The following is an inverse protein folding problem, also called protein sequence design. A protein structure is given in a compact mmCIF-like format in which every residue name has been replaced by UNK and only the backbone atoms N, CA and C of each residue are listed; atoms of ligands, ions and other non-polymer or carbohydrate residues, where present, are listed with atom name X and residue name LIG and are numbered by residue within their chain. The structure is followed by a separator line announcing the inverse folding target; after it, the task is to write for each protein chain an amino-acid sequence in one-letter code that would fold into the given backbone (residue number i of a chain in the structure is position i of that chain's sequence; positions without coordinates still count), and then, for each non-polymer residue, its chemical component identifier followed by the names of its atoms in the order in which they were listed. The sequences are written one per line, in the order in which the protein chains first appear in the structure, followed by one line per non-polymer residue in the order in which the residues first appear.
data_IF_973505466659
#
_entry.id   IF_973505466659
#
_cell.length_a   1.000
_cell.length_b   1.000
_cell.length_c   1.000
_cell.angle_alpha   90.00
_cell.angle_beta   90.00
_cell.angle_gamma   90.00
#
_symmetry.space_group_name_H-M   'P 1'
#
loop_
_entity.id
_entity.type
_entity.pdbx_description
1 polymer ?
#
# COMPACT_ATOMS: atom_id res chain seq x y z
N UNK A 1 -26.12 -10.28 11.33
CA UNK A 1 -24.81 -9.90 11.30
C UNK A 1 -25.47 -8.30 10.90
N UNK A 2 -25.50 -7.13 12.53
CA UNK A 2 -26.44 -5.86 11.80
C UNK A 2 -25.28 -5.24 11.43
N UNK A 3 -25.57 -4.69 10.32
CA UNK A 3 -24.54 -3.60 9.29
C UNK A 3 -24.40 -2.69 9.96
N UNK A 4 -23.11 -2.31 9.55
CA UNK A 4 -22.40 -0.94 10.53
C UNK A 4 -23.12 0.39 10.30
N UNK A 5 -23.30 1.09 10.63
CA UNK A 5 -23.85 2.97 10.33
C UNK A 5 -23.56 3.25 8.87
N UNK A 6 -22.94 2.49 8.22
CA UNK A 6 -22.62 2.79 6.26
C UNK A 6 -23.56 1.81 5.70
N UNK A 7 -24.30 0.81 6.32
CA UNK A 7 -25.51 0.11 5.90
C UNK A 7 -24.89 -1.21 4.87
N UNK A 8 -23.46 -1.35 5.43
CA UNK A 8 -22.90 -2.45 4.29
C UNK A 8 -22.81 -3.65 5.21
N UNK A 9 -23.48 -4.57 4.61
CA UNK A 9 -23.46 -5.83 5.26
C UNK A 9 -22.34 -6.82 4.55
N UNK A 10 -20.54 -6.51 4.91
CA UNK A 10 -19.81 -7.09 4.71
C UNK A 10 -18.51 -6.11 4.98
N UNK A 11 -17.51 -7.13 5.49
CA UNK A 11 -16.20 -6.09 6.02
C UNK A 11 -15.52 -4.91 4.61
N UNK A 12 -16.49 -4.23 4.90
CA UNK A 12 -16.45 -2.96 4.19
C UNK A 12 -15.41 -2.54 3.96
N UNK A 13 -14.31 -1.80 3.31
CA UNK A 13 -12.94 -2.06 2.33
C UNK A 13 -12.81 -1.11 3.68
N UNK A 14 -12.82 -0.17 4.34
CA UNK A 14 -12.46 0.92 5.35
C UNK A 14 -12.29 0.27 6.89
N UNK A 15 -13.17 -0.89 7.02
CA UNK A 15 -12.97 -1.71 8.38
C UNK A 15 -12.29 -2.93 8.35
N UNK A 16 -11.39 -3.01 7.42
CA UNK A 16 -10.21 -3.88 7.62
C UNK A 16 -9.21 -3.38 8.20
N UNK A 17 -8.76 -4.35 9.28
CA UNK A 17 -7.89 -3.84 10.39
C UNK A 17 -6.45 -4.11 9.43
N UNK A 18 -5.08 -4.00 10.40
CA UNK A 18 -3.91 -3.96 9.67
C UNK A 18 -3.31 -5.71 9.61
N UNK A 19 -2.19 -5.50 8.32
CA UNK A 19 -1.24 -6.83 8.51
C UNK A 19 -0.16 -6.42 8.12
N UNK A 20 0.67 -7.25 8.62
CA UNK A 20 2.19 -7.49 8.18
C UNK A 20 2.30 -8.00 6.56
N UNK A 21 3.10 -7.43 6.15
CA UNK A 21 3.90 -8.12 4.63
C UNK A 21 4.80 -8.56 5.07
N UNK A 22 5.35 -9.58 4.48
CA UNK A 22 6.96 -10.00 4.58
C UNK A 22 7.81 -9.28 3.56
N UNK A 23 8.61 -8.64 3.51
CA UNK A 23 9.74 -8.00 2.29
C UNK A 23 10.12 -9.34 1.74
N UNK A 24 10.04 -9.01 0.40
CA UNK A 24 10.44 -10.10 -0.74
C UNK A 24 10.71 -8.98 -1.91
N UNK A 25 11.82 -9.55 -3.40
CA UNK A 25 11.67 -8.89 -3.81
C UNK A 25 10.25 -8.30 -4.82
N UNK A 26 9.51 -9.24 -4.77
CA UNK A 26 7.85 -8.93 -5.23
C UNK A 26 6.98 -9.27 -4.24
N UNK A 27 5.95 -8.11 -4.02
CA UNK A 27 5.07 -8.44 -2.98
C UNK A 27 3.79 -8.00 -3.25
N UNK A 28 2.76 -9.17 -3.10
CA UNK A 28 1.22 -8.99 -3.28
C UNK A 28 1.26 -8.24 -2.37
N UNK A 29 0.18 -6.56 -2.43
CA UNK A 29 -0.60 -6.53 -1.79
C UNK A 29 -1.82 -6.37 -1.98
N UNK A 30 -2.81 -7.59 -1.19
CA UNK A 30 -4.09 -7.83 -1.54
C UNK A 30 -4.99 -6.74 -0.92
N UNK A 31 -5.72 -5.85 -2.03
CA UNK A 31 -6.17 -4.93 -1.11
C UNK A 31 -8.24 -5.42 -0.53
N UNK A 32 -8.19 -6.59 -0.53
CA UNK A 32 -8.97 -7.75 0.14
C UNK A 32 -8.93 -8.39 1.56
N UNK A 33 -7.61 -7.99 2.17
CA UNK A 33 -6.94 -8.54 3.30
C UNK A 33 -7.32 -7.19 4.59
N UNK A 34 -6.81 -6.55 4.00
CA UNK A 34 -6.23 -4.97 5.15
C UNK A 34 -6.59 -3.98 4.49
N UNK A 35 -7.08 -3.07 5.26
CA UNK A 35 -6.98 -1.07 5.00
C UNK A 35 -5.42 -0.81 5.09
N UNK A 36 -4.54 -1.16 5.99
CA UNK A 36 -3.32 -1.17 6.46
C UNK A 36 -2.65 -1.97 6.41
N UNK A 37 -1.44 -1.69 5.55
CA UNK A 37 -0.42 -3.09 5.51
C UNK A 37 1.02 -2.47 6.11
N UNK A 38 1.72 -3.01 6.58
CA UNK A 38 2.87 -2.71 7.10
C UNK A 38 4.14 -3.59 6.91
N UNK A 39 5.46 -2.95 6.71
CA UNK A 39 7.01 -3.97 6.03
C UNK A 39 7.51 -3.45 6.89
N UNK A 40 8.71 -4.40 7.20
CA UNK A 40 10.31 -3.45 7.39
C UNK A 40 10.81 -4.03 5.95
N UNK A 41 11.92 -3.03 5.56
CA UNK A 41 12.19 -3.52 4.11
C UNK A 41 14.19 -3.22 4.62
N UNK A 42 14.94 -3.71 3.88
CA UNK A 42 16.23 -3.19 3.86
C UNK A 42 16.73 -3.32 2.21
N UNK A 43 15.94 -3.75 1.29
CA UNK A 43 15.95 -4.55 -0.13
C UNK A 43 14.90 -3.70 -1.08
N UNK A 44 15.15 -3.71 -2.45
CA UNK A 44 14.22 -3.44 -3.50
C UNK A 44 12.95 -4.29 -3.11
N UNK A 45 11.91 -3.75 -2.66
CA UNK A 45 10.86 -4.28 -3.55
C UNK A 45 9.75 -3.52 -4.35
N UNK A 46 9.06 -5.02 -5.06
CA UNK A 46 8.28 -4.73 -5.65
C UNK A 46 7.14 -4.63 -5.35
N UNK A 47 5.87 -3.40 -5.35
CA UNK A 47 4.74 -3.67 -4.70
C UNK A 47 3.32 -3.77 -5.69
N UNK A 48 2.69 -5.48 -6.46
CA UNK A 48 1.97 -5.54 -6.89
C UNK A 48 0.44 -5.38 -6.06
N UNK A 49 -0.21 -4.20 -6.94
CA UNK A 49 -1.48 -4.14 -5.92
C UNK A 49 -2.46 -5.21 -6.70
N UNK A 50 -3.21 -6.26 -5.96
CA UNK A 50 -3.79 -7.14 -6.68
C UNK A 50 -4.85 -7.24 -5.93
N UNK A 51 -6.28 -8.10 -6.42
CA UNK A 51 -7.72 -7.20 -5.63
C UNK A 51 -8.07 -6.20 -5.48
N UNK A 52 -7.72 -5.05 -5.93
CA UNK A 52 -7.87 -3.91 -5.71
C UNK A 52 -9.32 -3.48 -6.55
N UNK A 53 -10.24 -3.21 -6.13
CA UNK A 53 -11.57 -2.93 -6.82
C UNK A 53 -11.47 -0.69 -6.66
N UNK A 54 -12.55 -0.46 -7.59
CA UNK A 54 -12.54 0.65 -8.13
C UNK A 54 -13.54 1.26 -6.64
N UNK A 55 -12.49 2.13 -6.35
CA UNK A 55 -12.82 3.44 -5.13
C UNK A 55 -12.24 2.83 -3.99
N UNK A 56 -10.97 1.77 -4.16
CA UNK A 56 -10.37 1.25 -2.85
C UNK A 56 -9.60 2.43 -2.53
N UNK A 57 -9.11 2.36 -1.67
CA UNK A 57 -7.89 3.53 -0.42
C UNK A 57 -7.14 2.56 0.45
N UNK A 58 -6.31 2.65 0.11
CA UNK A 58 -5.42 1.75 1.15
C UNK A 58 -3.96 2.63 1.64
N UNK A 59 -3.27 2.28 2.73
CA UNK A 59 -2.64 2.97 3.31
C UNK A 59 -1.23 1.28 3.59
N UNK A 60 -0.13 1.95 2.96
CA UNK A 60 1.22 0.86 3.02
C UNK A 60 1.63 1.72 4.00
N UNK A 61 2.32 1.47 5.15
CA UNK A 61 3.71 1.53 5.89
C UNK A 61 5.06 0.86 5.73
N UNK A 62 5.74 1.20 5.09
CA UNK A 62 7.06 0.37 4.87
C UNK A 62 8.04 1.59 5.78
N UNK A 63 8.60 0.97 6.84
CA UNK A 63 10.01 1.20 7.66
C UNK A 63 10.99 0.63 6.79
N UNK A 64 12.02 1.34 6.49
CA UNK A 64 13.61 0.89 5.83
C UNK A 64 14.53 0.86 6.93
N UNK A 65 15.52 -0.09 6.48
CA UNK A 65 16.20 -0.50 7.24
C UNK A 65 17.49 -0.19 7.10
N UNK A 66 17.83 1.02 6.34
CA UNK A 66 18.96 1.78 5.68
C UNK A 66 19.53 0.64 4.39
N UNK A 67 20.39 1.65 3.49
CA UNK A 67 21.08 1.55 2.25
C UNK A 67 20.74 1.82 1.18
N UNK A 68 20.05 0.73 0.13
CA UNK A 68 19.79 0.74 -1.38
C UNK A 68 18.99 0.34 -1.29
N UNK A 69 17.98 0.45 -0.91
CA UNK A 69 16.31 -0.33 -0.72
C UNK A 69 15.47 0.95 -1.80
N UNK A 70 14.51 0.35 -1.89
CA UNK A 70 13.72 0.86 -2.60
C UNK A 70 12.36 0.43 -2.89
N UNK A 71 11.28 1.68 -3.64
CA UNK A 71 10.28 0.71 -3.76
C UNK A 71 9.79 1.18 -5.31
N UNK A 72 9.75 -0.03 -5.91
CA UNK A 72 9.00 -0.09 -6.95
C UNK A 72 7.50 -0.39 -7.18
N UNK A 73 6.99 0.13 -8.36
CA UNK A 73 5.19 -0.35 -8.49
C UNK A 73 4.87 -1.37 -9.19
N UNK A 74 4.45 -2.44 -9.67
CA UNK A 74 4.24 -2.98 -11.12
C UNK A 74 3.41 -2.38 -11.89
N UNK A 75 3.82 -1.83 -12.76
CA UNK A 75 3.16 -0.94 -13.86
C UNK A 75 3.01 -2.20 -15.08
N UNK A 76 3.47 -3.54 -15.10
CA UNK A 76 3.36 -4.19 -16.14
C UNK A 76 1.59 -4.90 -17.15
N UNK A 77 0.59 -4.79 -15.74
CA UNK A 77 -0.57 -4.06 -16.16
C UNK A 77 -1.17 -3.27 -15.93
N UNK A 78 -0.51 -2.01 -14.51
CA UNK A 78 -1.11 -1.50 -14.02
C UNK A 78 -0.37 -0.19 -14.16
N UNK A 79 -1.50 1.32 -14.33
CA UNK A 79 -0.77 2.32 -14.63
C UNK A 79 -0.89 2.87 -13.42
N UNK A 80 0.63 2.86 -12.17
CA UNK A 80 0.96 3.76 -11.04
C UNK A 80 1.45 5.43 -11.36
N UNK A 81 1.20 5.89 -10.66
CA UNK A 81 1.42 7.14 -10.88
C UNK A 81 1.33 7.98 -9.65
N UNK A 82 3.02 7.99 -8.67
CA UNK A 82 3.46 9.21 -7.85
C UNK A 82 3.04 10.40 -7.75
N UNK A 83 1.91 10.84 -7.21
CA UNK A 83 1.82 12.52 -7.50
C UNK A 83 2.49 13.25 -6.27
N UNK A 84 3.11 12.98 -5.30
CA UNK A 84 3.44 13.43 -4.47
C UNK A 84 4.78 12.42 -3.23
N UNK A 85 5.62 12.99 -3.03
CA UNK A 85 6.78 12.62 -2.17
C UNK A 85 7.87 11.53 -2.54
N UNK A 86 8.39 11.01 -1.55
CA UNK A 86 9.80 9.95 -2.71
C UNK A 86 10.13 8.88 -1.30
N UNK A 87 10.04 7.69 -1.78
CA UNK A 87 10.68 6.74 -0.66
C UNK A 87 12.05 7.36 -0.29
N UNK A 88 12.16 7.10 0.96
CA UNK A 88 13.85 7.32 1.92
C UNK A 88 14.04 6.08 1.76
N UNK A 89 15.38 5.61 1.84
CA UNK A 89 15.92 4.57 2.21
C UNK A 89 17.15 4.45 3.38
N UNK A 90 16.66 5.49 4.38
CA UNK A 90 17.40 5.85 5.69
C UNK A 90 16.89 4.90 6.38
N UNK A 91 18.07 4.45 7.15
CA UNK A 91 17.74 3.12 8.59
C UNK A 91 16.71 4.10 9.46
N UNK A 92 15.26 3.58 9.80
CA UNK A 92 14.29 4.01 10.31
C UNK A 92 13.27 5.02 9.86
N UNK A 93 13.34 5.42 8.71
CA UNK A 93 12.66 6.22 7.75
C UNK A 93 11.57 5.52 7.92
N UNK A 94 10.28 5.98 8.03
CA UNK A 94 8.84 5.35 7.88
C UNK A 94 8.20 6.35 6.76
N UNK A 95 7.54 5.16 6.00
CA UNK A 95 7.52 5.69 4.14
C UNK A 95 5.76 5.22 4.46
N UNK A 96 5.35 6.32 4.84
CA UNK A 96 3.93 6.12 4.69
C UNK A 96 3.48 6.69 3.44
N UNK A 97 2.42 5.45 2.65
CA UNK A 97 2.36 5.43 1.18
C UNK A 97 0.94 5.64 1.19
N UNK A 98 0.15 6.55 0.80
CA UNK A 98 -1.63 6.13 0.44
C UNK A 98 -1.92 5.97 -0.55
N UNK A 99 -2.74 4.79 -1.53
CA UNK A 99 -2.91 4.22 -2.82
C UNK A 99 -4.21 4.43 -2.74
N UNK A 100 -4.96 5.01 -4.04
CA UNK A 100 -5.98 4.76 -4.44
C UNK A 100 -5.97 4.05 -5.97
N UNK A 101 -7.28 3.57 -6.01
CA UNK A 101 -7.59 2.71 -7.12
C UNK A 101 -8.98 3.62 -7.72
N UNK A 102 -8.20 4.65 -8.97
CA UNK A 102 -9.29 5.27 -10.01
C UNK A 102 -10.35 4.27 -10.85
N UNK A 103 -9.48 3.53 -11.28
CA UNK A 103 -10.08 2.74 -12.56
C UNK A 103 -9.66 1.16 -12.18
N UNK A 104 -10.41 0.30 -13.24
CA UNK A 104 -9.71 -0.62 -13.74
C UNK A 104 -7.64 -0.53 -13.82
N UNK A 105 -7.29 -0.78 -13.02
CA UNK A 105 -5.79 -1.17 -13.07
C UNK A 105 -4.82 0.28 -13.24
N UNK A 106 -5.58 1.40 -12.49
CA UNK A 106 -4.77 3.05 -13.07
C UNK A 106 -5.28 2.97 -11.05
N UNK A 107 -3.78 3.61 -10.60
CA UNK A 107 -3.64 3.96 -9.08
C UNK A 107 -2.97 5.11 -9.12
N UNK A 108 -3.58 5.86 -8.31
CA UNK A 108 -2.98 7.20 -7.73
C UNK A 108 -2.32 7.24 -6.27
N UNK A 109 -0.63 7.72 -5.72
CA UNK A 109 -0.33 7.14 -4.54
C UNK A 109 0.41 8.41 -4.43
N UNK A 110 0.64 8.68 -2.90
CA UNK A 110 1.48 10.07 -2.27
C UNK A 110 1.88 9.10 -1.59
N UNK A 111 3.70 9.52 -0.79
CA UNK A 111 4.39 9.27 0.17
C UNK A 111 5.06 9.79 0.69
N UNK A 112 4.63 10.01 2.27
CA UNK A 112 4.55 11.40 3.02
C UNK A 112 5.65 10.48 4.29
N UNK A 113 6.04 10.87 5.17
CA UNK A 113 7.60 10.74 6.14
C UNK A 113 6.88 11.73 7.31
N UNK A 114 7.11 10.69 8.44
CA UNK A 114 7.66 11.55 9.09
C UNK A 114 8.59 12.56 9.70
N UNK A 115 8.64 13.97 10.12
CA UNK A 115 9.89 15.00 10.14
C UNK A 115 10.80 14.58 11.35
#
# INVERSE_FOLDING_TARGET
MTADIYGQSGTGDSLRGSTSLTAAADVDVDFDTAAVFTMTSSITVDLNFTNASIGDVKDIIVTDSGGTSALTFDTGSNTVTTIAGSYSASSGAVNFIQVVCTAANTFFLSISQSV
#
